data_IF_743387017850
#
_entry.id   IF_743387017850
#
_cell.length_a   1.000
_cell.length_b   1.000
_cell.length_c   1.000
_cell.angle_alpha   90.00
_cell.angle_beta   90.00
_cell.angle_gamma   90.00
#
_symmetry.space_group_name_H-M   'P 1'
#
loop_
_entity.id
_entity.type
_entity.pdbx_description
1 polymer ?
#
# COMPACT_ATOMS: atom_id res chain seq x y z
N UNK A 1 -1.81 -16.19 -10.21
CA UNK A 1 -1.07 -15.67 -10.11
C UNK A 1 0.41 -15.58 -11.38
N UNK A 2 0.58 -14.75 -12.75
CA UNK A 2 1.76 -14.59 -13.08
C UNK A 2 2.91 -14.96 -12.76
N UNK A 3 3.50 -15.21 -13.60
CA UNK A 3 4.99 -15.75 -13.43
C UNK A 3 5.92 -14.46 -13.04
N UNK A 4 5.44 -13.14 -13.81
CA UNK A 4 5.83 -11.91 -13.63
C UNK A 4 5.76 -11.43 -12.19
N UNK A 5 4.29 -11.91 -11.95
CA UNK A 5 4.00 -11.34 -10.57
C UNK A 5 4.49 -12.04 -9.19
N UNK A 6 5.34 -12.87 -9.45
CA UNK A 6 5.75 -13.99 -8.59
C UNK A 6 7.41 -13.52 -8.34
N UNK A 7 8.05 -13.01 -9.60
CA UNK A 7 9.37 -12.35 -9.56
C UNK A 7 8.78 -11.19 -9.10
N UNK A 8 8.46 -10.19 -9.73
CA UNK A 8 7.82 -8.88 -8.36
C UNK A 8 8.20 -8.96 -7.21
N UNK A 9 6.84 -9.91 -6.54
CA UNK A 9 6.89 -10.10 -4.94
C UNK A 9 8.58 -10.44 -4.53
N UNK A 10 8.93 -11.23 -5.11
CA UNK A 10 9.94 -12.11 -4.48
C UNK A 10 11.50 -10.47 -5.04
N UNK A 11 11.41 -9.92 -5.71
CA UNK A 11 12.01 -8.38 -5.82
C UNK A 11 11.81 -7.64 -4.69
N UNK A 12 10.70 -7.22 -4.49
CA UNK A 12 9.95 -6.42 -3.66
C UNK A 12 10.59 -6.26 -2.23
N UNK A 13 10.87 -7.00 -1.68
CA UNK A 13 11.86 -7.04 -0.47
C UNK A 13 13.17 -6.60 -0.70
N UNK A 14 13.55 -6.84 -1.60
CA UNK A 14 15.60 -6.56 -1.81
C UNK A 14 15.11 -4.70 -2.51
N UNK A 15 14.26 -4.54 -2.61
CA UNK A 15 14.00 -3.32 -3.56
C UNK A 15 13.73 -2.42 -2.21
N UNK A 16 12.43 -2.57 -0.97
CA UNK A 16 12.52 -2.31 0.04
C UNK A 16 13.76 -2.09 1.10
N UNK A 17 14.21 -2.98 1.27
CA UNK A 17 15.45 -3.01 2.10
C UNK A 17 16.43 -1.95 1.63
N UNK A 18 16.56 -1.99 0.66
CA UNK A 18 17.74 -0.85 -0.32
C UNK A 18 17.35 0.93 0.00
N UNK A 19 15.98 0.98 0.09
CA UNK A 19 15.39 2.07 0.92
C UNK A 19 15.03 2.37 2.14
N UNK A 20 14.26 1.45 2.90
CA UNK A 20 14.23 1.88 4.32
C UNK A 20 15.25 -0.06 4.84
N UNK A 21 16.36 0.55 5.15
CA UNK A 21 17.52 -0.83 5.72
C UNK A 21 16.25 -1.49 7.16
N UNK A 22 16.44 -2.58 7.09
CA UNK A 22 15.43 -2.93 8.39
C UNK A 22 13.85 -3.16 8.01
N UNK A 23 13.32 -2.84 7.07
CA UNK A 23 12.12 -2.39 6.89
C UNK A 23 11.59 -3.85 6.08
N UNK A 24 10.69 -4.68 6.72
CA UNK A 24 10.45 -5.67 5.79
C UNK A 24 9.08 -5.52 5.38
N UNK A 25 8.14 -5.81 4.80
CA UNK A 25 6.76 -6.43 3.78
C UNK A 25 6.57 -7.49 3.98
N UNK A 26 5.37 -8.04 5.04
CA UNK A 26 4.90 -8.69 5.03
C UNK A 26 3.56 -9.14 4.35
N UNK A 27 2.88 -8.60 3.77
CA UNK A 27 1.34 -8.72 2.83
C UNK A 27 2.21 -8.10 1.65
N UNK A 28 1.29 -8.75 0.66
CA UNK A 28 1.68 -8.71 -0.67
C UNK A 28 0.17 -8.26 -1.36
N UNK A 29 -0.43 -6.95 -1.65
CA UNK A 29 -1.32 -6.65 -2.67
C UNK A 29 -1.46 -6.15 -3.86
N UNK A 30 -2.10 -6.99 -4.92
CA UNK A 30 -2.05 -6.56 -6.36
C UNK A 30 -3.18 -6.06 -6.85
N UNK A 31 -3.25 -4.65 -7.08
CA UNK A 31 -4.59 -4.41 -7.98
C UNK A 31 -4.48 -3.94 -9.20
N UNK A 32 -5.42 -4.42 -9.75
CA UNK A 32 -5.77 -4.48 -11.29
C UNK A 32 -6.68 -3.30 -11.14
N UNK A 33 -6.21 -2.03 -12.02
CA UNK A 33 -7.09 -0.88 -12.73
C UNK A 33 -7.33 -0.98 -14.30
N UNK A 34 -8.83 -1.10 -14.27
CA UNK A 34 -8.92 -1.29 -15.79
C UNK A 34 -9.06 -0.12 -16.51
N UNK A 35 -8.62 0.76 -17.48
CA UNK A 35 -8.68 1.95 -18.00
C UNK A 35 -10.80 2.33 -18.50
N UNK A 36 -11.23 3.24 -17.83
CA UNK A 36 -12.62 3.65 -17.89
C UNK A 36 -13.25 2.59 -16.65
N UNK A 37 -12.59 1.85 -16.25
CA UNK A 37 -13.61 1.30 -15.10
C UNK A 37 -14.31 2.04 -13.80
N UNK A 38 -14.62 1.08 -13.14
CA UNK A 38 -15.24 2.11 -11.70
C UNK A 38 -13.68 1.93 -11.12
N UNK A 39 -13.78 3.07 -9.82
CA UNK A 39 -12.84 3.21 -8.79
C UNK A 39 -13.33 2.25 -7.67
N UNK A 40 -12.08 1.70 -7.34
CA UNK A 40 -12.11 0.86 -6.06
C UNK A 40 -13.17 1.67 -4.93
N UNK A 41 -13.42 0.60 -4.24
CA UNK A 41 -14.32 1.10 -3.02
C UNK A 41 -13.12 1.61 -1.74
N UNK A 42 -13.47 2.78 -1.01
CA UNK A 42 -12.49 2.81 0.09
C UNK A 42 -12.28 2.13 0.88
N UNK A 43 -11.23 1.55 1.58
CA UNK A 43 -10.94 0.54 2.37
C UNK A 43 -9.35 0.73 2.91
N UNK A 44 -9.29 -0.07 4.06
CA UNK A 44 -8.01 -0.08 4.90
C UNK A 44 -7.00 -1.06 4.33
N UNK A 45 -5.75 -0.92 4.21
CA UNK A 45 -4.78 -2.14 3.95
C UNK A 45 -5.15 -3.00 4.68
N UNK A 46 -5.37 -2.77 5.81
CA UNK A 46 -5.28 -3.42 6.95
C UNK A 46 -6.00 -4.24 7.46
N UNK A 47 -6.02 -5.56 7.55
CA UNK A 47 -7.01 -6.27 8.66
C UNK A 47 -7.04 -6.22 10.50
N UNK A 48 -7.67 -5.82 11.44
CA UNK A 48 -7.28 -6.17 12.42
C UNK A 48 -6.24 -7.03 13.12
N UNK A 49 -6.41 -8.29 12.67
CA UNK A 49 -5.50 -9.73 12.99
C UNK A 49 -4.24 -9.14 11.92
N UNK A 50 -3.89 -8.52 10.85
CA UNK A 50 -2.72 -8.51 10.60
C UNK A 50 -1.73 -7.31 11.41
N UNK A 51 -2.73 -6.20 11.97
CA UNK A 51 -1.91 -5.70 12.72
C UNK A 51 -1.42 -6.23 14.28
N UNK A 52 -2.59 -6.42 14.88
CA UNK A 52 -1.99 -7.61 15.89
C UNK A 52 -1.21 -8.38 15.52
N UNK A 53 -0.78 -9.33 14.74
CA UNK A 53 0.14 -10.40 14.20
C UNK A 53 1.50 -9.34 14.33
N UNK A 54 1.24 -8.14 13.58
CA UNK A 54 2.59 -7.29 12.99
C UNK A 54 3.08 -6.82 14.64
N UNK A 55 2.28 -6.46 16.32
CA UNK A 55 2.68 -5.82 16.75
C UNK A 55 3.23 -6.97 17.95
N UNK A 56 2.80 -8.10 17.38
CA UNK A 56 3.63 -9.44 18.51
C UNK A 56 4.68 -9.64 18.03
N UNK A 57 5.29 -9.33 17.03
CA UNK A 57 6.46 -9.16 16.39
C UNK A 57 7.00 -8.42 16.55
N UNK A 58 6.62 -7.33 16.58
CA UNK A 58 7.53 -5.80 16.42
C UNK A 58 6.73 -4.83 17.34
N UNK A 59 6.44 -4.77 18.59
CA UNK A 59 5.70 -3.81 19.28
C UNK A 59 5.83 -2.50 19.70
N UNK A 60 5.46 -2.07 19.30
CA UNK A 60 5.46 -0.65 19.32
C UNK A 60 5.99 0.05 17.52
N UNK A 61 6.10 -0.76 16.58
CA UNK A 61 6.42 -0.39 15.49
C UNK A 61 5.25 0.21 14.73
N UNK A 62 5.16 1.31 13.67
CA UNK A 62 3.90 1.57 13.11
C UNK A 62 3.67 1.02 11.76
N UNK A 63 2.48 0.23 11.95
CA UNK A 63 2.39 -0.16 10.28
C UNK A 63 2.38 0.67 8.94
N UNK A 64 3.22 0.20 8.27
CA UNK A 64 3.20 1.10 6.94
C UNK A 64 2.57 0.84 5.55
N UNK A 65 2.73 0.73 4.43
CA UNK A 65 1.99 0.80 3.40
C UNK A 65 2.68 1.30 2.13
N UNK A 66 3.63 0.05 1.29
CA UNK A 66 3.89 0.85 0.29
C UNK A 66 3.77 0.48 -1.31
N UNK A 67 3.45 1.38 -1.82
CA UNK A 67 2.27 1.46 -3.28
C UNK A 67 3.34 1.34 -4.57
N UNK A 68 3.52 0.78 -5.25
CA UNK A 68 3.74 0.46 -6.45
C UNK A 68 3.45 0.95 -7.79
N UNK A 69 3.76 1.83 -8.43
CA UNK A 69 2.51 2.02 -10.11
C UNK A 69 3.78 0.92 -11.08
N UNK A 70 2.62 0.37 -11.46
CA UNK A 70 3.33 -0.44 -12.61
C UNK A 70 2.50 0.29 -13.92
N UNK A 71 1.53 0.97 -13.75
CA UNK A 71 1.16 1.81 -15.15
C UNK A 71 1.13 3.27 -14.85
N UNK A 72 1.71 4.01 -15.78
CA UNK A 72 1.56 5.51 -16.10
C UNK A 72 -0.03 6.40 -15.61
N UNK A 73 0.21 7.19 -14.70
CA UNK A 73 -1.61 8.29 -14.49
C UNK A 73 -2.02 7.08 -13.39
N UNK A 74 -1.28 6.59 -12.78
CA UNK A 74 -1.84 5.59 -11.46
C UNK A 74 -2.17 6.73 -10.63
N UNK A 75 -3.63 6.87 -10.27
CA UNK A 75 -3.54 7.80 -9.02
C UNK A 75 -4.74 7.25 -8.05
N UNK A 76 -3.99 7.51 -6.63
CA UNK A 76 -5.08 7.12 -5.58
C UNK A 76 -5.99 8.24 -5.25
N UNK A 77 -6.79 7.54 -4.26
CA UNK A 77 -7.90 8.70 -3.73
C UNK A 77 -7.12 8.48 -2.27
N UNK A 78 -6.86 9.21 -0.91
CA UNK A 78 -6.63 8.81 0.22
C UNK A 78 -7.03 9.88 0.89
N UNK A 79 -8.28 9.28 2.32
CA UNK A 79 -9.07 9.91 3.25
C UNK A 79 -8.33 10.21 4.52
N UNK A 80 -7.45 11.19 4.57
CA UNK A 80 -6.80 10.96 5.88
C UNK A 80 -7.07 11.59 7.20
N UNK A 81 -6.82 11.06 7.80
CA UNK A 81 -6.90 10.86 9.42
C UNK A 81 -8.81 10.01 8.95
N UNK A 82 -9.23 9.60 8.26
CA UNK A 82 -10.13 8.69 8.05
C UNK A 82 -10.62 7.10 9.04
N UNK A 83 -10.36 6.83 9.90
CA UNK A 83 -10.29 5.51 11.02
C UNK A 83 -11.36 4.86 10.69
N UNK A 84 -12.41 5.29 10.98
CA UNK A 84 -13.85 4.16 11.01
C UNK A 84 -14.72 5.14 9.66
N UNK A 85 -14.73 5.77 9.20
CA UNK A 85 -15.90 6.25 8.22
C UNK A 85 -14.92 7.35 7.45
N UNK A 86 -15.51 6.89 5.77
CA UNK A 86 -15.06 8.00 4.75
C UNK A 86 -15.44 9.64 4.73
N UNK A 87 -14.66 10.27 4.46
CA UNK A 87 -14.83 11.73 4.86
C UNK A 87 -14.38 12.60 3.68
N UNK A 88 -15.46 12.90 2.52
CA UNK A 88 -14.82 13.37 0.99
C UNK A 88 -14.07 14.89 1.51
N UNK A 89 -14.33 15.05 2.46
CA UNK A 89 -13.57 16.94 2.72
C UNK A 89 -12.44 16.41 3.12
N UNK A 90 -11.70 15.38 3.48
CA UNK A 90 -10.08 15.12 3.76
C UNK A 90 -9.85 14.53 2.85
N UNK A 91 -10.59 13.83 1.40
CA UNK A 91 -10.06 13.49 0.27
C UNK A 91 -8.97 13.84 -0.49
N UNK A 92 -7.69 13.27 -0.83
CA UNK A 92 -6.69 13.66 -1.44
C UNK A 92 -6.20 12.79 -2.74
N UNK A 93 -6.23 13.32 -3.90
CA UNK A 93 -5.59 12.63 -5.35
C UNK A 93 -4.04 12.83 -4.78
N UNK A 94 -3.31 11.25 -5.10
CA UNK A 94 -2.47 11.29 -4.86
C UNK A 94 -1.70 10.64 -6.53
N UNK A 95 -1.06 11.38 -7.19
CA UNK A 95 -0.74 10.78 -8.61
C UNK A 95 0.80 10.39 -7.71
N UNK A 96 0.57 8.75 -8.59
CA UNK A 96 2.01 7.97 -8.26
C UNK A 96 2.68 7.51 -9.34
N UNK A 97 3.60 8.23 -9.74
CA UNK A 97 4.52 8.12 -11.49
C UNK A 97 4.78 6.53 -11.24
N UNK A 98 5.03 5.83 -12.43
CA UNK A 98 5.83 4.36 -13.08
C UNK A 98 7.23 4.65 -11.67
N UNK A 99 7.59 3.93 -10.95
CA UNK A 99 8.30 3.31 -10.49
C UNK A 99 9.10 4.40 -8.89
N UNK A 100 7.67 5.61 -8.81
CA UNK A 100 7.92 5.66 -7.82
C UNK A 100 6.99 5.02 -6.44
N UNK A 101 7.13 5.74 -5.42
CA UNK A 101 6.68 4.99 -4.17
C UNK A 101 5.73 5.85 -3.06
N UNK A 102 4.70 5.37 -2.47
CA UNK A 102 4.24 6.53 -1.29
C UNK A 102 4.26 5.31 -0.27
N UNK A 103 4.49 5.65 0.52
CA UNK A 103 4.83 5.25 2.21
C UNK A 103 3.47 6.10 2.74
N UNK A 104 2.54 4.99 3.54
CA UNK A 104 1.38 5.85 4.26
C UNK A 104 1.63 5.18 5.57
N UNK A 105 1.59 5.68 6.70
CA UNK A 105 1.66 5.46 8.05
C UNK A 105 0.57 5.18 8.50
N UNK A 106 -0.61 4.03 9.55
CA UNK A 106 -1.37 4.11 10.28
C UNK A 106 -0.96 4.60 11.48
N UNK A 107 -1.22 5.58 12.01
CA UNK A 107 -1.43 6.26 13.47
C UNK A 107 -2.49 6.03 14.17
#
# INVERSE_FOLDING_TARGET
MSASLQELKSALPIVVNMIHPGWVPTVFSFMRSDPGGEDQEPHKDYQPSDLERAQAVHPGDIPASMIFALQPATKILIYTCCFDARDESKATVVSVPVGLRVLFEVT
#
